data_IF_086109312192
#
_entry.id   IF_086109312192
#
_cell.length_a   1.000
_cell.length_b   1.000
_cell.length_c   1.000
_cell.angle_alpha   90.00
_cell.angle_beta   90.00
_cell.angle_gamma   90.00
#
_symmetry.space_group_name_H-M   'P 1'
#
loop_
_entity.id
_entity.type
_entity.pdbx_description
1 polymer ?
#
# COMPACT_ATOMS: atom_id res chain seq x y z
N UNK A 1 -39.73 -44.91 2.24
CA UNK A 1 -38.04 -44.24 2.77
C UNK A 1 -36.97 -44.09 2.65
N UNK A 2 -36.57 -44.77 0.79
CA UNK A 2 -35.78 -44.14 0.39
C UNK A 2 -35.26 -42.88 -0.28
N UNK A 3 -36.07 -41.84 -0.52
CA UNK A 3 -35.71 -40.45 -0.76
C UNK A 3 -35.28 -39.90 0.13
N UNK A 4 -35.23 -39.89 1.49
CA UNK A 4 -35.39 -39.08 2.93
C UNK A 4 -33.37 -39.17 2.77
N UNK A 5 -33.13 -40.46 2.36
CA UNK A 5 -31.54 -41.14 2.55
C UNK A 5 -30.70 -40.56 1.24
N UNK A 6 -31.48 -40.25 0.00
CA UNK A 6 -30.54 -39.81 -1.11
C UNK A 6 -30.59 -38.08 -0.98
N UNK A 7 -31.23 -37.65 -0.14
CA UNK A 7 -31.31 -36.40 0.52
C UNK A 7 -30.25 -36.09 1.32
N UNK A 8 -29.95 -36.77 2.21
CA UNK A 8 -29.29 -36.33 3.28
C UNK A 8 -27.70 -36.90 2.38
N UNK A 9 -27.63 -37.53 1.53
CA UNK A 9 -26.23 -38.09 0.65
C UNK A 9 -25.62 -37.26 0.08
N UNK A 10 -26.72 -36.29 -0.77
CA UNK A 10 -26.22 -35.30 -1.49
C UNK A 10 -26.34 -33.77 -0.54
N UNK A 11 -26.84 -33.23 0.87
CA UNK A 11 -26.63 -32.36 2.01
C UNK A 11 -25.06 -32.22 2.00
N UNK A 12 -24.66 -33.47 2.53
CA UNK A 12 -23.32 -33.72 3.13
C UNK A 12 -22.27 -32.76 2.53
N UNK A 13 -22.74 -33.68 1.08
CA UNK A 13 -21.00 -32.85 -0.54
C UNK A 13 -21.77 -31.14 -0.44
N UNK A 14 -22.96 -31.18 -0.71
CA UNK A 14 -23.54 -29.52 -1.21
C UNK A 14 -23.12 -28.90 0.54
N UNK A 15 -23.32 -29.00 1.52
CA UNK A 15 -22.69 -28.41 2.44
C UNK A 15 -21.41 -28.02 2.57
N UNK A 16 -20.19 -29.02 2.19
CA UNK A 16 -19.19 -28.82 2.77
C UNK A 16 -18.60 -28.00 1.41
N UNK A 17 -19.11 -27.89 -0.06
CA UNK A 17 -18.74 -27.58 -1.42
C UNK A 17 -19.39 -25.93 -1.15
N UNK A 18 -20.51 -25.73 -0.22
CA UNK A 18 -20.99 -24.06 -0.05
C UNK A 18 -19.56 -23.90 1.06
N UNK A 19 -19.59 -24.34 2.28
CA UNK A 19 -18.15 -23.82 2.97
C UNK A 19 -17.03 -23.76 2.51
N UNK A 20 -16.37 -24.42 1.31
CA UNK A 20 -15.36 -24.41 1.09
C UNK A 20 -15.15 -23.08 -0.24
N UNK A 21 -16.35 -23.15 -0.72
CA UNK A 21 -16.41 -21.93 -1.88
C UNK A 21 -16.51 -20.70 -0.88
N UNK A 22 -17.16 -20.46 0.02
CA UNK A 22 -17.53 -19.48 0.94
C UNK A 22 -15.83 -19.47 1.82
N UNK A 23 -15.14 -20.36 2.27
CA UNK A 23 -13.52 -19.87 2.64
C UNK A 23 -12.42 -19.56 1.67
N UNK A 24 -12.72 -20.36 0.54
CA UNK A 24 -12.01 -19.77 -0.87
C UNK A 24 -12.21 -18.27 -1.14
N UNK A 25 -13.22 -17.94 -1.45
CA UNK A 25 -13.89 -16.45 -1.45
C UNK A 25 -13.25 -15.33 -0.27
N UNK A 26 -13.42 -15.83 1.16
CA UNK A 26 -12.71 -15.10 2.01
C UNK A 26 -11.72 -14.81 2.30
N UNK A 27 -10.85 -16.13 1.63
CA UNK A 27 -9.42 -16.15 2.00
C UNK A 27 -9.02 -15.21 1.19
N UNK A 28 -9.01 -15.20 -0.55
CA UNK A 28 -8.87 -14.43 -1.80
C UNK A 28 -9.33 -13.12 -1.65
N UNK A 29 -10.12 -12.47 -1.08
CA UNK A 29 -10.36 -11.26 -0.69
C UNK A 29 -9.66 -10.68 0.75
N UNK A 30 -9.08 -11.48 1.13
CA UNK A 30 -8.68 -11.14 2.61
C UNK A 30 -9.22 -10.37 3.57
N UNK A 31 -11.22 -10.50 3.71
CA UNK A 31 -11.71 -9.97 4.31
C UNK A 31 -13.30 -10.77 4.85
N UNK A 32 -13.81 -10.48 5.33
CA UNK A 32 -15.23 -11.42 5.92
C UNK A 32 -15.82 -10.52 5.49
N UNK A 33 -15.93 -9.54 5.05
CA UNK A 33 -16.87 -8.17 4.79
C UNK A 33 -17.57 -7.60 6.13
N UNK A 34 -18.78 -7.34 6.08
CA UNK A 34 -19.29 -6.81 7.28
C UNK A 34 -19.16 -7.69 8.71
N UNK A 35 -18.25 -9.24 8.43
CA UNK A 35 -18.30 -10.00 9.50
C UNK A 35 -16.79 -9.82 9.95
N UNK A 36 -16.17 -8.94 9.09
CA UNK A 36 -14.49 -8.42 9.49
C UNK A 36 -14.60 -7.61 10.93
N UNK A 37 -13.90 -9.00 12.11
CA UNK A 37 -14.10 -8.44 13.47
C UNK A 37 -12.92 -7.47 13.50
N UNK A 38 -13.03 -6.24 14.53
CA UNK A 38 -12.15 -4.62 14.32
C UNK A 38 -10.59 -5.03 14.62
N UNK A 39 -10.44 -6.51 15.25
CA UNK A 39 -9.40 -6.98 15.80
C UNK A 39 -8.11 -7.60 14.47
N UNK A 40 -8.69 -7.42 13.50
CA UNK A 40 -8.33 -8.33 12.34
C UNK A 40 -6.85 -7.42 11.92
N UNK A 41 -5.80 -9.07 11.91
CA UNK A 41 -4.59 -8.11 11.78
C UNK A 41 -4.24 -7.70 10.15
N UNK A 42 -4.91 -8.32 9.56
CA UNK A 42 -4.88 -8.31 7.46
C UNK A 42 -5.04 -6.52 7.29
N UNK A 43 -6.32 -5.91 8.18
CA UNK A 43 -6.54 -4.66 8.65
C UNK A 43 -5.09 -3.76 8.20
N UNK A 44 -3.93 -3.64 8.57
CA UNK A 44 -2.69 -3.48 8.17
C UNK A 44 -2.03 -3.45 7.03
N UNK A 45 -2.46 -5.12 6.16
CA UNK A 45 -2.06 -5.44 5.05
C UNK A 45 -2.86 -4.67 4.10
N UNK A 46 -4.26 -4.85 3.73
CA UNK A 46 -5.04 -4.39 3.21
C UNK A 46 -4.48 -2.64 2.44
N UNK A 47 -4.32 -2.86 0.73
CA UNK A 47 -4.15 -1.54 0.08
C UNK A 47 -2.94 -1.84 -0.26
N UNK A 48 -1.89 -2.94 0.24
CA UNK A 48 -0.98 -3.14 0.29
C UNK A 48 -0.32 -3.22 -1.49
N UNK A 49 -0.85 -4.28 -2.55
CA UNK A 49 -0.75 -4.38 -3.66
C UNK A 49 -1.63 -3.09 -4.36
N UNK A 50 -2.27 -2.55 -4.43
CA UNK A 50 -2.39 -1.14 -5.06
C UNK A 50 -1.70 0.19 -4.47
N UNK A 51 -1.19 0.04 -3.24
CA UNK A 51 -0.59 0.97 -3.02
C UNK A 51 0.75 0.76 -4.00
N UNK A 52 1.22 -0.10 -3.90
CA UNK A 52 2.57 -1.04 -4.48
C UNK A 52 2.08 -0.33 -6.43
N UNK A 53 1.16 -0.92 -6.72
CA UNK A 53 0.68 -1.12 -8.35
C UNK A 53 0.51 0.46 -8.59
N UNK A 54 0.06 1.75 -7.92
CA UNK A 54 -0.24 3.27 -8.00
C UNK A 54 1.58 4.03 -7.70
N UNK A 55 2.03 3.40 -6.90
CA UNK A 55 3.04 3.86 -6.93
C UNK A 55 4.33 3.34 -8.34
N UNK A 56 4.41 2.07 -8.71
CA UNK A 56 4.64 1.43 -10.17
C UNK A 56 3.90 2.42 -11.32
N UNK A 57 3.07 2.92 -11.03
CA UNK A 57 2.38 3.48 -12.51
C UNK A 57 2.77 5.03 -12.38
N UNK A 58 3.56 5.69 -11.12
CA UNK A 58 3.44 7.07 -11.06
C UNK A 58 4.82 7.32 -11.37
N UNK A 59 5.81 6.20 -10.78
CA UNK A 59 7.08 6.30 -11.22
C UNK A 59 7.51 5.65 -12.71
N UNK A 60 7.16 4.93 -13.49
CA UNK A 60 6.60 4.66 -14.42
C UNK A 60 6.60 6.10 -15.37
N UNK A 61 5.95 6.95 -15.37
CA UNK A 61 5.33 7.86 -15.69
C UNK A 61 6.03 8.87 -15.89
N UNK A 62 6.36 9.12 -14.69
CA UNK A 62 7.27 10.39 -14.07
C UNK A 62 8.89 9.57 -14.08
N UNK A 63 8.89 8.83 -14.95
CA UNK A 63 10.36 8.04 -15.43
C UNK A 63 11.37 8.38 -13.78
N UNK A 64 11.06 8.25 -12.83
CA UNK A 64 11.46 8.00 -11.17
C UNK A 64 12.08 6.64 -10.79
N UNK A 65 13.01 6.75 -10.53
CA UNK A 65 13.63 5.37 -9.53
C UNK A 65 13.69 5.48 -8.06
N UNK A 66 12.89 6.80 -7.35
CA UNK A 66 13.35 6.73 -6.16
C UNK A 66 11.79 7.34 -5.88
N UNK A 67 11.02 6.74 -4.38
CA UNK A 67 10.12 6.84 -4.03
C UNK A 67 10.55 7.04 -2.29
N UNK A 68 9.96 8.25 -1.88
CA UNK A 68 9.97 8.94 -0.33
C UNK A 68 9.09 8.12 0.48
N UNK A 69 8.72 7.51 1.16
CA UNK A 69 7.72 7.08 2.24
C UNK A 69 7.15 7.95 2.89
N UNK A 70 6.05 8.51 3.31
CA UNK A 70 5.33 8.97 4.31
C UNK A 70 5.75 8.27 5.81
N UNK A 71 5.51 6.96 6.14
CA UNK A 71 5.78 6.54 6.87
C UNK A 71 6.35 5.46 7.09
N UNK A 72 6.70 4.84 8.67
CA UNK A 72 7.33 3.47 8.45
C UNK A 72 6.52 2.35 8.04
N UNK A 73 4.73 2.55 7.98
CA UNK A 73 4.61 1.28 7.33
C UNK A 73 4.48 1.35 5.56
N UNK A 74 4.42 2.00 5.25
CA UNK A 74 5.09 2.48 3.85
C UNK A 74 6.32 1.97 3.52
N UNK A 75 7.15 2.46 3.87
CA UNK A 75 8.67 2.27 3.80
C UNK A 75 8.81 0.70 3.50
N UNK A 76 8.21 0.10 4.74
CA UNK A 76 8.60 -1.54 4.76
C UNK A 76 7.91 -2.18 3.54
N UNK A 77 6.27 -1.56 3.51
CA UNK A 77 5.89 -2.22 2.03
C UNK A 77 6.77 -1.85 0.88
N UNK A 78 6.89 -0.80 0.46
CA UNK A 78 7.97 -0.52 -0.78
C UNK A 78 8.99 -1.09 -0.81
N UNK A 79 9.67 -1.03 0.38
CA UNK A 79 10.82 -1.75 0.07
C UNK A 79 10.63 -3.10 -0.33
N UNK A 80 10.02 -4.00 0.33
CA UNK A 80 9.90 -5.62 0.17
C UNK A 80 9.40 -5.48 -1.19
N UNK A 81 8.32 -4.72 -1.62
CA UNK A 81 7.84 -5.11 -2.98
C UNK A 81 8.56 -4.11 -4.05
N UNK A 82 10.01 -3.59 -3.93
CA UNK A 82 10.33 -2.96 -4.63
C UNK A 82 11.98 -3.73 -4.81
N UNK A 83 12.09 -4.75 -4.24
CA UNK A 83 13.12 -5.44 -3.39
C UNK A 83 13.77 -6.25 -5.21
N UNK A 84 15.13 -5.21 -5.08
CA UNK A 84 15.59 -5.87 -6.44
C UNK A 84 15.39 -5.46 -8.03
N UNK A 85 14.09 -4.53 -7.66
CA UNK A 85 13.91 -4.05 -9.43
C UNK A 85 14.38 -2.70 -9.62
N UNK A 86 14.73 -2.12 -8.81
CA UNK A 86 16.25 -1.36 -9.45
C UNK A 86 15.30 0.38 -8.71
N UNK A 87 14.18 0.32 -7.81
CA UNK A 87 13.56 1.70 -7.66
C UNK A 87 14.11 1.34 -6.02
N UNK A 88 14.31 2.81 -5.78
CA UNK A 88 15.48 2.97 -4.49
C UNK A 88 13.92 3.67 -3.44
N UNK A 89 14.08 2.79 -2.27
CA UNK A 89 12.77 3.44 -1.60
C UNK A 89 13.30 3.91 -0.53
N UNK A 90 13.38 5.63 0.24
CA UNK A 90 14.02 5.89 0.92
C UNK A 90 12.93 6.90 2.44
N UNK A 91 13.31 7.38 2.95
CA UNK A 91 12.16 8.04 4.57
C UNK A 91 12.71 9.71 4.64
N UNK A 92 12.15 10.26 4.38
CA UNK A 92 12.48 12.09 4.36
C UNK A 92 12.14 11.66 6.20
N UNK A 93 13.19 11.93 6.86
CA UNK A 93 13.50 12.30 8.45
C UNK A 93 13.72 13.85 8.50
N UNK A 94 12.44 14.81 8.81
CA UNK A 94 12.67 15.45 9.04
C UNK A 94 13.14 16.32 9.88
N UNK A 95 13.25 15.72 11.08
CA UNK A 95 14.22 16.60 12.62
C UNK A 95 15.59 15.74 12.57
N UNK A 96 16.04 14.85 11.46
CA UNK A 96 17.53 14.07 11.37
C UNK A 96 17.59 12.89 12.86
N UNK A 97 16.26 12.83 13.72
CA UNK A 97 16.40 11.92 14.54
C UNK A 97 15.97 10.65 14.55
N UNK A 98 16.68 9.80 13.82
CA UNK A 98 15.84 8.57 13.25
C UNK A 98 14.95 7.97 14.44
N UNK A 99 13.64 7.44 14.55
CA UNK A 99 12.82 6.90 15.47
C UNK A 99 12.61 5.23 15.19
N UNK A 100 13.05 5.32 14.08
CA UNK A 100 12.82 3.75 14.09
C UNK A 100 13.99 3.43 13.03
N UNK A 101 14.27 1.75 12.65
CA UNK A 101 15.22 1.79 11.64
C UNK A 101 14.90 1.94 10.11
N UNK A 102 13.99 2.05 9.24
CA UNK A 102 13.20 2.97 8.46
C UNK A 102 14.49 4.19 7.55
N UNK A 103 14.39 4.55 9.18
CA UNK A 103 14.24 6.45 9.24
C UNK A 103 15.99 6.30 9.28
N UNK A 104 16.78 5.20 10.17
CA UNK A 104 18.45 4.95 10.04
C UNK A 104 18.68 4.32 9.01
N UNK A 105 18.33 3.96 8.50
CA UNK A 105 19.16 2.83 7.33
C UNK A 105 18.49 3.75 5.56
N UNK A 106 17.50 4.17 5.71
CA UNK A 106 16.62 4.44 4.38
C UNK A 106 16.94 5.70 4.54
N UNK A 107 17.52 6.47 5.11
CA UNK A 107 17.47 8.12 5.61
C UNK A 107 17.39 8.73 3.84
N UNK A 108 16.42 9.80 3.39
CA UNK A 108 16.60 10.53 2.44
C UNK A 108 17.84 11.52 2.25
N UNK A 109 18.42 11.63 1.68
CA UNK A 109 19.71 12.71 1.80
C UNK A 109 19.25 13.03 -0.21
N UNK A 110 19.40 15.02 -0.41
CA UNK A 110 19.19 15.25 -1.29
C UNK A 110 20.29 14.91 -2.17
N UNK A 111 19.99 14.74 -3.38
CA UNK A 111 21.38 14.65 -4.90
C UNK A 111 20.38 14.98 -6.10
N UNK A 112 20.86 15.92 -6.28
CA UNK A 112 21.18 16.66 -7.67
C UNK A 112 19.96 16.13 -8.66
N UNK A 113 19.08 16.83 -9.38
CA UNK A 113 18.29 16.15 -10.22
C UNK A 113 17.55 14.98 -10.54
N UNK A 114 17.47 14.61 -9.64
CA UNK A 114 16.78 12.99 -9.12
C UNK A 114 15.20 13.31 -9.05
N UNK A 115 14.86 12.85 -10.41
CA UNK A 115 13.21 12.25 -10.39
C UNK A 115 13.02 11.31 -9.13
N UNK A 116 11.88 11.69 -8.16
CA UNK A 116 11.19 10.71 -7.28
C UNK A 116 9.18 11.20 -7.21
N UNK A 117 9.22 10.15 -6.28
CA UNK A 117 7.59 10.33 -6.07
C UNK A 117 7.61 9.84 -4.37
N UNK A 118 7.02 11.08 -4.00
CA UNK A 118 6.52 11.69 -2.70
C UNK A 118 5.43 10.82 -2.04
N UNK A 119 5.25 9.95 -0.92
CA UNK A 119 4.19 9.60 -0.59
C UNK A 119 3.45 10.70 1.10
N UNK A 120 2.62 10.80 0.12
CA UNK A 120 1.95 12.07 1.77
C UNK A 120 0.59 11.66 1.89
N UNK A 121 -0.13 12.35 3.15
CA UNK A 121 -1.68 11.53 3.40
C UNK A 121 -2.18 13.21 2.91
N UNK A 122 -1.61 14.48 2.83
CA UNK A 122 -2.54 15.31 2.08
C UNK A 122 -2.01 15.52 0.64
N UNK A 123 -3.33 16.47 0.30
CA UNK A 123 -3.13 16.71 -1.22
C UNK A 123 -2.29 17.69 -1.68
N UNK A 124 -1.39 18.24 -0.18
CA UNK A 124 -0.58 19.74 -1.05
C UNK A 124 0.64 18.86 -0.40
N UNK A 125 1.81 19.01 -1.70
CA UNK A 125 2.92 18.65 -1.60
C UNK A 125 3.82 19.08 0.02
N UNK A 126 4.56 18.44 0.35
CA UNK A 126 5.30 18.96 2.03
C UNK A 126 6.32 19.99 1.51
N UNK A 127 6.76 20.63 2.60
CA UNK A 127 7.45 21.85 1.72
C UNK A 127 8.74 21.16 2.43
N UNK A 128 9.53 20.77 1.55
CA UNK A 128 11.33 20.42 1.36
C UNK A 128 12.06 21.06 0.90
N UNK A 129 13.22 21.39 1.67
CA UNK A 129 14.05 22.22 0.93
C UNK A 129 14.77 21.28 0.06
N UNK A 130 15.49 21.72 -0.99
CA UNK A 130 16.10 20.79 -2.28
C UNK A 130 14.71 20.44 -3.40
N UNK A 131 13.59 20.04 -3.20
CA UNK A 131 12.79 19.44 -4.14
C UNK A 131 11.76 20.45 -4.57
N UNK A 132 11.92 20.65 -6.29
CA UNK A 132 11.04 21.28 -6.83
C UNK A 132 9.80 20.23 -7.22
N UNK A 133 8.43 20.51 -6.66
CA UNK A 133 7.27 20.07 -6.80
C UNK A 133 6.65 20.00 -8.36
N UNK A 134 5.98 18.98 -8.96
CA UNK A 134 5.01 18.99 -10.02
C UNK A 134 3.81 20.01 -9.59
N UNK A 135 3.65 20.38 -10.06
CA UNK A 135 2.21 21.32 -10.18
C UNK A 135 1.33 20.14 -11.03
N UNK A 136 -0.34 20.78 -10.39
CA UNK A 136 -1.33 20.06 -10.29
C UNK A 136 -2.02 18.69 -9.39
N UNK A 137 -2.75 17.97 -9.67
CA UNK A 137 -3.46 17.23 -8.69
C UNK A 137 -2.44 16.04 -8.57
N UNK A 138 -2.10 15.95 -7.56
CA UNK A 138 -1.42 14.63 -7.23
C UNK A 138 -2.12 13.68 -7.33
N UNK A 139 -1.04 12.41 -8.47
CA UNK A 139 -2.36 10.86 -8.51
C UNK A 139 -2.73 10.70 -6.85
N UNK A 140 -3.46 9.63 -6.88
CA UNK A 140 -3.86 9.38 -5.29
C UNK A 140 -4.03 7.73 -5.10
N UNK A 141 -3.48 6.92 -4.20
CA UNK A 141 -3.70 5.51 -3.74
C UNK A 141 -4.84 5.85 -2.61
N UNK A 142 -5.65 4.70 -2.91
CA UNK A 142 -6.96 4.76 -2.23
C UNK A 142 -7.66 3.58 -1.91
N UNK A 143 -7.28 2.75 -0.66
CA UNK A 143 -7.98 1.54 -0.51
C UNK A 143 -9.20 1.63 1.15
N UNK A 144 -10.08 0.70 0.66
CA UNK A 144 -10.91 0.23 1.81
C UNK A 144 -10.72 -0.23 3.04
N UNK A 145 -10.06 -0.38 4.15
CA UNK A 145 -9.26 -1.19 5.19
C UNK A 145 -10.20 -2.05 6.10
N UNK A 146 -10.92 -0.98 6.66
CA UNK A 146 -12.34 -0.84 7.21
C UNK A 146 -13.84 -0.77 6.48
N UNK A 147 -14.86 -0.82 7.17
CA UNK A 147 -16.44 -0.51 7.47
C UNK A 147 -16.27 0.87 7.05
N UNK A 148 -15.82 1.34 8.09
CA UNK A 148 -15.41 3.45 8.38
C UNK A 148 -14.50 3.97 8.05
N UNK A 149 -13.20 3.15 7.57
CA UNK A 149 -11.97 3.87 7.36
C UNK A 149 -11.69 3.55 5.98
N UNK A 150 -11.28 4.57 4.96
CA UNK A 150 -10.39 4.28 3.59
C UNK A 150 -8.35 4.90 4.51
N UNK A 151 -8.00 4.27 4.21
CA UNK A 151 -6.43 4.63 3.56
C UNK A 151 -6.44 5.19 2.33
N UNK A 152 -5.47 6.36 2.47
CA UNK A 152 -5.67 7.51 1.09
C UNK A 152 -3.94 8.05 1.25
N UNK A 153 -3.54 7.84 0.25
CA UNK A 153 -2.05 8.57 0.33
C UNK A 153 -1.81 9.31 -1.59
N UNK A 154 -1.55 10.60 -1.67
CA UNK A 154 -1.17 11.28 -2.34
C UNK A 154 0.27 11.03 -2.61
N UNK A 155 0.60 10.74 -4.29
CA UNK A 155 1.90 10.66 -4.99
C UNK A 155 1.97 11.74 -5.43
N UNK A 156 2.84 12.74 -4.49
CA UNK A 156 3.51 14.15 -5.25
C UNK A 156 4.87 13.71 -6.04
N UNK A 157 4.78 14.05 -7.13
CA UNK A 157 5.97 14.29 -8.75
C UNK A 157 7.07 15.01 -7.98
N UNK A 158 8.31 15.20 -8.07
CA UNK A 158 9.01 16.36 -7.99
C UNK A 158 10.70 15.81 -8.23
N UNK A 159 11.69 17.16 -8.77
CA UNK A 159 12.93 16.73 -8.84
C UNK A 159 13.43 17.40 -8.06
N UNK A 160 14.57 16.70 -7.44
CA UNK A 160 15.83 17.52 -6.39
C UNK A 160 16.31 18.24 -7.47
N UNK A 161 16.73 19.50 -6.15
CA UNK A 161 17.73 20.75 -7.11
C UNK A 161 19.04 19.79 -6.36
N UNK A 162 19.98 20.68 -6.97
CA UNK A 162 21.38 21.25 -6.64
C UNK A 162 21.23 22.31 -5.25
N UNK A 163 21.82 21.86 -3.91
CA UNK A 163 21.92 22.66 -2.90
C UNK A 163 22.63 23.96 -3.31
#
# INVERSE_FOLDING_TARGET
MATGRRWLALAAPAINLCITAVLLAVTAAGTLGPLTPQSDPLRRLRGWQELAADTSDVLRHHQATTVIADRRASAALLTWHFHGRGIEVLVHDADGVPTNHFEQNLAWTAQPARRLVMLDGRNTPPEIEGIIWNGGEPARSKTKISARRDRALYLHTGVETAD
#
